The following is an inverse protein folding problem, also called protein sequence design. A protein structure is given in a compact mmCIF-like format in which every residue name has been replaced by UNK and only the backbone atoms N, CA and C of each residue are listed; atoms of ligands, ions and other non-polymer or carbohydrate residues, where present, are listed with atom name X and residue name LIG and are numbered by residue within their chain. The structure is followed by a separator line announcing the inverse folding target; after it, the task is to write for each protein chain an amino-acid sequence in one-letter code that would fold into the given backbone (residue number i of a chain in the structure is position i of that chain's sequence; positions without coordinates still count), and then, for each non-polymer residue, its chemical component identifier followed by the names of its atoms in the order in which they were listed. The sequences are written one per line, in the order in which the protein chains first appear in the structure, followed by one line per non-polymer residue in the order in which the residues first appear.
data_IF_857913694127
#
_entry.id   IF_857913694127
#
_cell.length_a   1.000
_cell.length_b   1.000
_cell.length_c   1.000
_cell.angle_alpha   90.00
_cell.angle_beta   90.00
_cell.angle_gamma   90.00
#
_symmetry.space_group_name_H-M   'P 1'
#
loop_
_entity.id
_entity.type
_entity.pdbx_description
1 polymer ?
#
# COMPACT_ATOMS: atom_id res chain seq x y z
N UNK A 1 43.19 -0.91 42.12
CA UNK A 1 43.08 -0.58 40.53
C UNK A 1 42.32 -1.23 40.32
N UNK A 2 41.07 -0.76 40.25
CA UNK A 2 40.07 -1.44 38.77
C UNK A 2 38.83 -0.56 38.93
N UNK A 3 38.80 -0.10 38.06
CA UNK A 3 37.96 1.34 37.70
C UNK A 3 36.63 1.03 37.51
N UNK A 4 35.28 1.23 38.45
CA UNK A 4 33.82 0.76 38.24
C UNK A 4 33.97 1.39 36.86
N UNK A 5 33.83 1.36 35.82
CA UNK A 5 33.02 1.50 34.41
C UNK A 5 31.51 1.54 34.61
N UNK A 6 30.86 2.80 35.15
CA UNK A 6 29.54 3.05 34.78
C UNK A 6 29.41 3.11 33.21
N UNK A 7 28.38 1.83 32.50
CA UNK A 7 27.76 1.83 31.71
C UNK A 7 26.53 2.60 31.50
N UNK A 8 26.33 3.68 31.35
CA UNK A 8 25.70 4.54 30.57
C UNK A 8 24.90 4.22 29.86
N UNK A 9 23.94 3.73 30.10
CA UNK A 9 22.37 3.07 29.28
C UNK A 9 21.96 4.75 28.72
N UNK A 10 22.07 5.29 28.06
CA UNK A 10 21.45 6.22 27.20
C UNK A 10 20.57 5.22 25.98
N UNK A 11 19.92 5.03 26.35
CA UNK A 11 19.07 4.15 25.62
C UNK A 11 18.04 5.55 24.93
N UNK A 12 18.25 5.77 23.89
CA UNK A 12 17.10 7.08 23.35
C UNK A 12 16.03 6.31 23.01
N UNK A 13 14.93 6.99 23.51
CA UNK A 13 13.60 6.41 23.27
C UNK A 13 13.30 6.68 22.22
N UNK A 14 13.58 6.30 21.01
CA UNK A 14 13.15 6.68 19.76
C UNK A 14 12.44 5.55 19.45
N UNK A 15 11.25 4.97 19.80
CA UNK A 15 10.25 3.85 19.98
C UNK A 15 10.06 3.73 18.50
N UNK A 16 9.61 2.35 17.80
CA UNK A 16 10.14 1.91 16.67
C UNK A 16 8.66 2.19 15.83
N UNK A 17 8.53 3.58 15.19
CA UNK A 17 7.54 4.10 14.49
C UNK A 17 7.06 3.49 13.39
N UNK A 18 5.96 2.41 13.74
CA UNK A 18 5.60 1.69 12.49
C UNK A 18 4.34 2.29 11.81
N UNK A 19 4.80 3.38 10.91
CA UNK A 19 4.10 3.89 9.81
C UNK A 19 3.12 3.16 8.99
N UNK A 20 2.12 3.41 8.61
CA UNK A 20 1.29 2.56 7.88
C UNK A 20 1.70 2.30 6.48
N UNK A 21 2.24 3.51 5.74
CA UNK A 21 2.81 3.46 4.79
C UNK A 21 4.00 2.09 4.69
N UNK A 22 4.95 1.71 5.69
CA UNK A 22 5.17 0.71 5.56
C UNK A 22 4.80 -0.67 5.44
N UNK A 23 2.84 -0.69 5.73
CA UNK A 23 2.21 -1.84 5.85
C UNK A 23 1.90 -1.73 4.45
N UNK A 24 1.86 -1.17 3.42
CA UNK A 24 0.66 -0.82 1.56
C UNK A 24 2.41 -1.11 0.95
N UNK A 25 2.43 -2.80 0.67
CA UNK A 25 3.24 -3.14 -0.10
C UNK A 25 3.02 -3.63 -1.61
N UNK A 26 4.08 -4.18 -2.10
CA UNK A 26 3.84 -4.27 -3.72
C UNK A 26 3.02 -5.77 -3.14
N UNK A 27 2.18 -6.49 -3.04
CA UNK A 27 1.42 -7.46 -3.26
C UNK A 27 1.72 -9.03 -4.35
N UNK A 28 3.05 -9.83 -4.91
CA UNK A 28 3.69 -10.45 -5.44
C UNK A 28 2.83 -11.46 -5.64
N UNK A 29 1.97 -11.83 -5.56
CA UNK A 29 0.97 -12.75 -5.75
C UNK A 29 -0.06 -12.70 -6.97
N UNK A 30 -0.73 -13.11 -7.84
CA UNK A 30 -1.80 -12.84 -8.65
C UNK A 30 -3.00 -11.95 -7.80
N UNK A 31 -3.18 -11.10 -8.47
CA UNK A 31 -4.68 -10.57 -7.61
C UNK A 31 -5.62 -11.32 -7.73
N UNK A 32 -6.01 -12.26 -8.66
CA UNK A 32 -7.08 -12.93 -8.54
C UNK A 32 -6.79 -14.62 -7.65
N UNK A 33 -5.95 -14.44 -6.76
CA UNK A 33 -5.14 -15.27 -5.70
C UNK A 33 -6.11 -14.75 -4.92
N UNK A 34 -5.91 -13.29 -4.30
CA UNK A 34 -5.95 -12.87 -2.84
C UNK A 34 -7.41 -12.33 -2.94
N UNK A 35 -8.00 -11.79 -4.42
CA UNK A 35 -9.42 -11.33 -4.55
C UNK A 35 -10.43 -11.88 -5.52
N UNK A 36 -11.42 -12.33 -5.26
CA UNK A 36 -12.77 -12.16 -5.98
C UNK A 36 -12.77 -11.03 -6.60
N UNK A 37 -12.80 -10.41 -8.16
CA UNK A 37 -13.14 -9.50 -8.74
C UNK A 37 -14.03 -9.65 -9.42
N UNK A 38 -15.29 -8.41 -9.30
CA UNK A 38 -16.48 -8.76 -9.67
C UNK A 38 -17.17 -7.56 -10.83
N UNK A 39 -18.22 -7.16 -10.74
CA UNK A 39 -18.20 -6.39 -12.24
C UNK A 39 -17.63 -4.83 -11.76
N UNK A 40 -17.72 -3.97 -12.85
CA UNK A 40 -17.39 -2.91 -12.91
C UNK A 40 -17.99 -1.62 -12.08
N UNK A 41 -17.37 -0.98 -11.51
CA UNK A 41 -17.86 0.29 -11.01
C UNK A 41 -17.62 1.29 -12.10
N UNK A 42 -16.80 1.86 -12.57
CA UNK A 42 -16.02 2.98 -12.91
C UNK A 42 -15.37 2.67 -13.98
N UNK A 43 -15.13 3.81 -15.38
CA UNK A 43 -13.92 4.34 -16.04
C UNK A 43 -13.53 5.23 -15.68
N UNK A 44 -11.97 5.83 -15.86
CA UNK A 44 -11.56 6.78 -16.47
C UNK A 44 -10.30 6.72 -17.04
N UNK A 45 -9.58 7.77 -16.88
CA UNK A 45 -8.64 8.43 -18.07
C UNK A 45 -7.16 6.95 -18.13
N UNK A 46 -7.40 6.76 -16.92
CA UNK A 46 -6.33 5.59 -16.61
C UNK A 46 -6.83 4.18 -16.56
N UNK A 47 -8.03 4.16 -16.74
CA UNK A 47 -8.38 2.33 -16.97
C UNK A 47 -9.89 2.60 -16.06
N UNK A 48 -9.78 1.14 -15.71
CA UNK A 48 -11.23 0.71 -14.93
C UNK A 48 -11.76 0.69 -13.71
N UNK A 49 -12.52 0.72 -13.14
CA UNK A 49 -12.87 0.18 -11.79
C UNK A 49 -13.76 -0.57 -11.20
N UNK A 50 -13.02 -1.96 -10.59
CA UNK A 50 -14.19 -2.97 -10.26
C UNK A 50 -14.64 -3.23 -8.71
N UNK A 51 -15.48 -3.47 -8.57
CA UNK A 51 -15.45 -4.10 -7.10
C UNK A 51 -14.71 -5.85 -7.19
N UNK A 52 -14.07 -5.81 -5.53
CA UNK A 52 -14.10 -7.13 -5.35
C UNK A 52 -14.11 -7.03 -3.94
N UNK A 53 -13.67 -8.45 -3.41
CA UNK A 53 -13.49 -9.32 -2.43
C UNK A 53 -12.87 -9.95 -1.36
N UNK A 54 -11.68 -9.38 -1.03
CA UNK A 54 -10.55 -10.14 -0.41
C UNK A 54 -11.15 -11.37 0.34
N UNK A 55 -10.95 -12.68 -0.06
CA UNK A 55 -11.71 -13.66 -0.06
C UNK A 55 -10.96 -14.26 1.76
N UNK A 56 -10.10 -14.08 2.02
CA UNK A 56 -9.86 -14.38 3.70
C UNK A 56 -11.05 -13.56 4.53
N UNK A 57 -11.06 -12.53 4.29
CA UNK A 57 -11.57 -11.31 4.97
C UNK A 57 -12.92 -11.25 4.72
N UNK A 58 -13.62 -11.22 3.98
CA UNK A 58 -14.38 -10.96 3.08
C UNK A 58 -15.12 -9.31 2.54
N UNK A 59 -13.89 -8.63 2.99
CA UNK A 59 -14.08 -7.31 3.16
C UNK A 59 -14.37 -6.89 1.58
N UNK A 60 -15.68 -6.12 1.53
CA UNK A 60 -15.35 -5.41 -0.03
C UNK A 60 -14.58 -4.30 -0.41
N UNK A 61 -13.94 -4.20 -1.39
CA UNK A 61 -12.92 -3.22 -1.91
C UNK A 61 -13.46 -2.85 -3.40
N UNK A 62 -12.87 -1.89 -3.72
CA UNK A 62 -12.40 -1.67 -5.17
C UNK A 62 -11.22 -1.43 -5.60
N UNK A 63 -10.93 -2.30 -7.00
CA UNK A 63 -9.86 -2.43 -7.36
C UNK A 63 -9.66 -1.33 -8.76
N UNK A 64 -8.91 -0.84 -8.99
CA UNK A 64 -8.51 -0.09 -9.95
C UNK A 64 -7.50 -0.40 -10.84
N UNK A 65 -7.75 -0.87 -12.06
CA UNK A 65 -6.70 -1.79 -12.96
C UNK A 65 -6.79 -0.33 -13.90
N UNK A 66 -5.29 -0.38 -14.08
CA UNK A 66 -4.03 0.68 -14.91
C UNK A 66 -3.73 0.12 -16.28
N UNK A 67 -4.29 0.60 -17.17
CA UNK A 67 -2.77 0.22 -18.31
C UNK A 67 -1.98 0.62 -18.38
N UNK A 68 -0.38 -0.24 -17.95
CA UNK A 68 0.91 0.45 -17.83
C UNK A 68 1.56 0.89 -19.67
N UNK A 69 0.64 0.72 -20.44
CA UNK A 69 0.79 1.54 -21.68
C UNK A 69 0.06 3.18 -21.78
N UNK A 70 -0.96 3.46 -20.94
CA UNK A 70 -1.43 4.48 -20.57
C UNK A 70 -0.56 5.23 -20.09
N UNK A 71 0.54 5.12 -18.93
CA UNK A 71 1.45 5.53 -18.22
C UNK A 71 2.38 6.52 -19.02
N UNK A 72 2.74 7.68 -19.11
CA UNK A 72 3.76 8.27 -19.95
C UNK A 72 5.03 8.39 -19.01
N UNK A 73 4.74 8.74 -17.79
CA UNK A 73 5.89 8.27 -16.92
C UNK A 73 6.17 7.78 -15.56
N UNK A 74 6.24 6.41 -15.88
CA UNK A 74 6.76 5.57 -14.41
C UNK A 74 7.12 6.15 -13.00
N UNK A 75 7.68 6.99 -13.25
CA UNK A 75 8.65 7.69 -12.12
C UNK A 75 7.31 8.47 -11.30
N UNK A 76 7.03 9.56 -12.10
CA UNK A 76 5.58 10.06 -11.60
C UNK A 76 4.50 9.00 -11.39
N UNK A 77 4.02 8.11 -12.03
CA UNK A 77 2.99 7.25 -10.80
C UNK A 77 3.71 6.34 -9.83
N UNK A 78 4.89 6.36 -9.80
CA UNK A 78 5.21 5.74 -8.35
C UNK A 78 5.09 6.61 -7.25
N UNK A 79 5.62 8.05 -7.72
CA UNK A 79 5.95 9.16 -6.72
C UNK A 79 4.04 8.99 -6.02
N UNK A 80 2.88 9.24 -6.88
CA UNK A 80 1.16 9.36 -6.92
C UNK A 80 1.12 7.46 -5.98
N UNK A 81 1.78 6.77 -5.93
CA UNK A 81 1.44 5.28 -5.52
C UNK A 81 1.93 6.05 -3.85
N UNK A 82 3.16 6.37 -3.82
CA UNK A 82 3.96 6.54 -2.82
C UNK A 82 3.82 7.77 -1.62
N UNK A 83 2.47 8.86 -2.22
CA UNK A 83 1.49 9.59 -1.88
C UNK A 83 0.11 8.76 -0.98
N UNK A 84 -0.29 8.01 -1.94
CA UNK A 84 -1.76 7.08 -1.50
C UNK A 84 -0.89 6.03 -0.35
N UNK A 85 0.09 5.52 -0.32
CA UNK A 85 0.55 5.24 0.73
C UNK A 85 0.48 5.60 2.04
N UNK A 86 0.68 6.78 1.91
CA UNK A 86 0.90 7.69 3.46
C UNK A 86 -0.55 8.02 3.74
N UNK A 87 -1.51 8.18 2.93
CA UNK A 87 -2.68 8.73 3.48
C UNK A 87 -3.86 7.98 4.50
N UNK A 88 -4.30 8.25 5.76
CA UNK A 88 -4.72 8.05 6.61
C UNK A 88 -5.57 9.03 6.97
N UNK A 89 -7.11 9.20 6.78
CA UNK A 89 -8.01 10.33 7.05
C UNK A 89 -9.22 9.77 7.05
N UNK A 90 -10.23 9.83 7.58
CA UNK A 90 -11.55 8.99 7.71
C UNK A 90 -12.55 9.47 6.50
N UNK A 91 -12.07 10.60 5.60
CA UNK A 91 -12.86 11.23 4.60
C UNK A 91 -12.11 10.82 3.14
N UNK A 92 -10.45 10.23 3.45
CA UNK A 92 -9.75 10.32 1.99
C UNK A 92 -9.87 8.35 1.92
N UNK A 93 -9.47 8.08 0.34
CA UNK A 93 -9.39 6.75 0.10
C UNK A 93 -8.45 6.64 0.54
N UNK A 94 -8.36 4.88 0.93
CA UNK A 94 -7.46 4.52 1.76
C UNK A 94 -6.69 3.35 0.22
N UNK A 95 -5.53 3.45 0.51
CA UNK A 95 -4.91 2.50 -0.13
C UNK A 95 -4.56 1.09 0.61
N UNK A 96 -4.61 -0.17 0.40
CA UNK A 96 -4.39 -1.34 1.60
C UNK A 96 -3.40 -2.12 0.62
N UNK A 97 -3.36 -2.01 -0.62
CA UNK A 97 -2.29 -2.71 -1.64
C UNK A 97 -2.22 -2.59 -3.04
N UNK A 98 -1.12 -2.73 -3.60
CA UNK A 98 -0.84 -2.61 -4.77
C UNK A 98 0.08 -4.20 -5.19
N UNK A 99 -0.78 -4.59 -7.31
CA UNK A 99 -0.50 -5.42 -7.58
C UNK A 99 -0.06 -4.76 -8.92
N UNK A 100 1.12 -5.56 -9.28
CA UNK A 100 1.91 -5.16 -10.89
C UNK A 100 1.88 -6.49 -11.71
N UNK A 101 1.06 -6.94 -12.61
CA UNK A 101 1.39 -7.83 -13.82
C UNK A 101 2.89 -7.44 -14.45
N UNK A 102 3.26 -8.60 -15.55
CA UNK A 102 4.97 -8.33 -16.06
C UNK A 102 4.38 -7.69 -17.37
#
# INVERSE_FOLDING_TARGET
RKGSTKISRTATNSGILIKKSTMIVQNLRELEEEYEVKDKLGSGSYGIVKACVHKDTGHERAVKIIEKSKIKNMAQFRTEITILQTLDHPHVIKMYEYFEDD
#
